data_IF_346537269465
#
_entry.id   IF_346537269465
#
_cell.length_a   1.000
_cell.length_b   1.000
_cell.length_c   1.000
_cell.angle_alpha   90.00
_cell.angle_beta   90.00
_cell.angle_gamma   90.00
#
_symmetry.space_group_name_H-M   'P 1'
#
loop_
_entity.id
_entity.type
_entity.pdbx_description
1 polymer ?
#
# COMPACT_ATOMS: atom_id res chain seq x y z
N UNK A 1 11.45 -14.88 -5.49
CA UNK A 1 11.96 -13.70 -4.53
C UNK A 1 11.50 -14.17 -2.80
N UNK A 2 13.09 -13.60 -2.11
CA UNK A 2 12.43 -13.61 -0.71
C UNK A 2 11.51 -12.80 -0.53
N UNK A 3 10.80 -12.55 0.33
CA UNK A 3 10.02 -11.74 0.98
C UNK A 3 11.31 -10.26 1.77
N UNK A 4 11.33 -9.09 1.33
CA UNK A 4 12.07 -8.07 2.20
C UNK A 4 11.13 -7.85 3.71
N UNK A 5 12.16 -8.09 4.46
CA UNK A 5 11.69 -7.51 5.42
C UNK A 5 11.25 -6.62 5.66
N UNK A 6 10.73 -5.74 6.85
CA UNK A 6 10.28 -4.05 7.00
C UNK A 6 11.63 -3.67 7.44
N UNK A 7 12.69 -4.28 8.01
CA UNK A 7 14.15 -4.17 8.74
C UNK A 7 15.10 -4.06 8.02
N UNK A 8 15.22 -3.90 7.04
CA UNK A 8 16.84 -3.87 6.19
C UNK A 8 16.63 -3.04 5.31
N UNK A 9 15.50 -2.13 5.55
CA UNK A 9 15.72 -0.50 5.40
C UNK A 9 16.61 0.34 6.65
N UNK A 10 17.48 -0.56 7.28
CA UNK A 10 18.82 -0.04 8.07
C UNK A 10 19.86 0.51 7.29
N UNK A 11 19.95 0.09 6.37
CA UNK A 11 21.28 0.47 4.92
C UNK A 11 21.34 1.72 4.06
N UNK A 12 21.19 2.94 4.50
CA UNK A 12 21.50 4.07 3.57
C UNK A 12 20.91 5.20 5.03
N UNK A 13 22.40 6.54 4.33
CA UNK A 13 21.84 7.42 5.26
C UNK A 13 21.00 8.52 4.46
N UNK A 14 20.12 8.15 4.78
CA UNK A 14 19.34 9.13 3.90
C UNK A 14 17.87 8.71 4.43
N UNK A 15 17.41 10.29 5.47
CA UNK A 15 16.03 9.87 5.89
C UNK A 15 15.18 11.07 5.03
N UNK A 16 15.68 11.07 3.86
CA UNK A 16 15.18 12.12 3.06
C UNK A 16 15.30 11.75 1.29
N UNK A 17 15.70 10.18 1.12
CA UNK A 17 16.06 9.44 -0.13
C UNK A 17 14.75 8.87 -0.44
N UNK A 18 13.96 9.08 -1.58
CA UNK A 18 12.47 8.84 -2.02
C UNK A 18 13.21 7.71 -3.14
N UNK A 19 12.37 6.71 -3.60
CA UNK A 19 11.99 6.68 -5.14
C UNK A 19 11.18 5.80 -5.53
N UNK A 20 10.95 4.85 -6.62
CA UNK A 20 9.86 4.65 -6.83
C UNK A 20 9.62 2.89 -5.80
N UNK A 21 8.33 2.70 -5.47
CA UNK A 21 7.96 1.37 -4.88
C UNK A 21 6.94 0.58 -5.67
N UNK A 22 6.57 -0.56 -5.45
CA UNK A 22 5.53 -1.16 -5.81
C UNK A 22 5.06 -1.97 -4.62
N UNK A 23 3.65 -1.86 -4.51
CA UNK A 23 2.83 -2.24 -3.34
C UNK A 23 2.14 -4.00 -3.88
N UNK A 24 2.14 -4.92 -3.27
CA UNK A 24 1.86 -6.24 -3.62
C UNK A 24 0.23 -6.54 -2.63
N UNK A 25 -0.64 -6.90 -3.41
CA UNK A 25 -1.95 -7.48 -2.96
C UNK A 25 -2.37 -8.25 -3.31
N UNK A 26 -2.97 -9.62 -2.50
CA UNK A 26 -3.41 -10.85 -3.26
C UNK A 26 -4.92 -10.64 -2.40
N UNK A 27 -6.02 -10.73 -3.26
CA UNK A 27 -7.53 -10.89 -2.59
C UNK A 27 -7.95 -12.80 -3.05
N UNK A 28 -7.34 -13.39 -2.07
CA UNK A 28 -8.25 -15.08 -1.94
C UNK A 28 -9.26 -15.28 -3.01
N UNK A 29 -10.08 -14.20 -2.39
CA UNK A 29 -11.90 -14.20 -3.74
C UNK A 29 -11.96 -12.97 -3.81
N UNK A 30 -13.18 -12.98 -4.87
CA UNK A 30 -13.92 -11.55 -5.61
C UNK A 30 -14.10 -10.42 -4.62
N UNK A 31 -13.80 -9.64 -4.09
CA UNK A 31 -14.20 -8.67 -2.73
C UNK A 31 -15.39 -7.26 -3.73
N UNK A 32 -15.73 -6.91 -2.93
CA UNK A 32 -17.10 -5.71 -2.88
C UNK A 32 -16.12 -4.48 -2.29
N UNK A 33 -15.36 -3.68 -3.05
CA UNK A 33 -15.29 -2.29 -2.18
C UNK A 33 -15.97 -1.28 -2.59
N UNK A 34 -16.06 -0.65 -1.26
CA UNK A 34 -16.53 1.16 -1.94
C UNK A 34 -15.20 1.99 -1.61
N UNK A 35 -15.64 2.01 -2.74
CA UNK A 35 -13.74 3.51 -2.92
C UNK A 35 -14.47 4.62 -3.48
N UNK A 36 -14.89 5.39 -1.98
CA UNK A 36 -15.73 6.70 -1.82
C UNK A 36 -16.16 7.12 -3.20
N UNK A 37 -15.94 8.09 -3.58
CA UNK A 37 -16.66 8.95 -4.51
C UNK A 37 -17.18 8.03 -6.14
N UNK A 38 -15.80 7.11 -6.21
CA UNK A 38 -16.38 5.98 -7.20
C UNK A 38 -17.57 5.02 -6.98
N UNK A 39 -17.65 4.66 -5.70
CA UNK A 39 -18.45 4.01 -5.28
C UNK A 39 -18.29 2.19 -5.34
N UNK A 40 -19.39 1.73 -5.43
CA UNK A 40 -19.22 0.28 -5.18
C UNK A 40 -18.11 -0.20 -6.62
N UNK A 41 -17.73 -1.68 -6.24
CA UNK A 41 -16.85 -2.00 -7.11
C UNK A 41 -16.33 -3.42 -7.22
N UNK A 42 -17.28 -4.49 -7.87
CA UNK A 42 -16.67 -5.84 -7.42
C UNK A 42 -15.47 -6.50 -8.31
N UNK A 43 -14.28 -6.41 -7.33
CA UNK A 43 -12.97 -6.43 -7.81
C UNK A 43 -12.66 -7.93 -7.79
N UNK A 44 -12.32 -9.12 -9.05
CA UNK A 44 -11.70 -10.19 -8.98
C UNK A 44 -11.29 -11.06 -8.00
N UNK A 45 -10.77 -11.80 -7.18
CA UNK A 45 -9.67 -12.49 -7.01
C UNK A 45 -8.36 -12.26 -7.65
N UNK A 46 -7.53 -12.70 -6.95
CA UNK A 46 -6.29 -12.33 -7.67
C UNK A 46 -4.72 -11.33 -7.27
N UNK A 47 -3.58 -11.24 -7.76
CA UNK A 47 -2.37 -10.22 -7.45
C UNK A 47 -2.86 -8.72 -7.93
N UNK A 48 -2.63 -7.79 -6.96
CA UNK A 48 -2.65 -6.13 -7.47
C UNK A 48 -1.35 -5.50 -7.43
N UNK A 49 -0.89 -5.14 -8.32
CA UNK A 49 0.00 -4.40 -7.89
C UNK A 49 0.18 -3.02 -8.03
N UNK A 50 0.54 -2.36 -7.19
CA UNK A 50 0.39 -0.56 -7.02
C UNK A 50 1.71 0.24 -7.03
N UNK A 51 1.97 0.89 -7.78
CA UNK A 51 3.64 1.52 -8.20
C UNK A 51 3.62 3.35 -7.71
N UNK A 52 3.93 3.18 -6.79
CA UNK A 52 4.12 4.99 -6.32
C UNK A 52 5.61 5.58 -6.56
N UNK A 53 5.79 7.03 -6.33
CA UNK A 53 6.55 7.54 -6.86
C UNK A 53 7.17 8.88 -5.20
N UNK A 54 7.82 8.04 -4.44
CA UNK A 54 8.62 8.22 -3.08
C UNK A 54 9.74 9.63 -3.50
N UNK A 55 9.94 10.66 -4.42
CA UNK A 55 10.49 11.59 -4.71
C UNK A 55 10.22 13.05 -4.28
N UNK A 56 9.03 12.37 -3.04
CA UNK A 56 9.34 13.72 -2.02
C UNK A 56 9.33 13.78 -1.27
N UNK A 57 9.52 15.72 -0.19
CA UNK A 57 9.68 15.58 1.30
C UNK A 57 9.72 14.45 2.46
N UNK A 58 8.82 13.41 2.39
CA UNK A 58 8.51 12.47 3.02
C UNK A 58 9.05 10.96 2.53
N UNK A 59 9.62 11.22 1.41
CA UNK A 59 10.32 9.91 1.15
C UNK A 59 9.11 8.87 0.75
N UNK A 60 10.03 7.32 1.88
CA UNK A 60 8.83 6.46 1.61
C UNK A 60 8.12 6.30 2.81
N UNK A 61 7.80 7.52 3.95
CA UNK A 61 7.08 7.30 4.98
C UNK A 61 5.57 7.23 4.48
N UNK A 62 5.31 7.24 3.47
CA UNK A 62 3.75 6.66 2.92
C UNK A 62 3.81 5.39 2.32
N UNK A 63 4.91 4.59 2.16
CA UNK A 63 4.97 2.97 2.54
C UNK A 63 4.38 2.78 3.87
N UNK A 64 4.67 3.17 4.66
CA UNK A 64 4.51 3.00 6.27
C UNK A 64 2.98 4.05 6.74
N UNK A 65 2.70 4.47 5.68
CA UNK A 65 1.28 4.61 5.99
C UNK A 65 0.05 3.26 5.45
N UNK A 66 0.39 3.48 3.94
CA UNK A 66 0.05 2.15 3.42
C UNK A 66 -0.33 0.70 4.18
N UNK A 67 0.83 0.33 4.95
CA UNK A 67 0.78 -0.52 5.65
C UNK A 67 -0.14 -0.45 7.11
N UNK A 68 -0.17 0.87 7.94
CA UNK A 68 -0.60 0.98 9.07
C UNK A 68 -2.35 1.01 8.40
N UNK A 69 -2.64 1.35 7.35
CA UNK A 69 -3.95 0.81 6.81
C UNK A 69 -4.46 -0.05 6.50
N UNK A 70 -3.60 -0.66 6.05
CA UNK A 70 -3.93 -2.58 5.96
C UNK A 70 -3.72 -3.02 7.19
N UNK A 71 -2.87 -2.98 8.48
CA UNK A 71 -3.03 -3.08 9.72
C UNK A 71 -4.28 -3.10 10.34
N UNK A 72 -5.41 -2.23 9.98
CA UNK A 72 -6.30 -1.40 10.58
C UNK A 72 -5.81 -0.59 11.97
N UNK A 73 -4.40 0.24 11.58
CA UNK A 73 -3.93 0.65 12.97
C UNK A 73 -4.20 2.62 12.29
N UNK A 74 -4.80 2.89 11.24
CA UNK A 74 -5.05 4.16 10.57
C UNK A 74 -6.29 4.19 9.70
N UNK A 75 -7.62 4.25 9.80
CA UNK A 75 -8.66 4.48 9.45
C UNK A 75 -8.98 5.06 7.92
N UNK A 76 -8.27 6.64 7.98
CA UNK A 76 -8.39 7.17 6.69
C UNK A 76 -7.60 6.96 5.75
N UNK A 77 -8.18 5.78 4.83
CA UNK A 77 -7.98 5.59 3.50
C UNK A 77 -7.80 6.60 2.18
N UNK A 78 -6.85 7.29 1.83
CA UNK A 78 -6.71 8.20 0.99
C UNK A 78 -5.95 8.15 -0.59
N UNK A 79 -5.98 6.49 -0.52
CA UNK A 79 -5.51 6.21 -1.84
C UNK A 79 -6.59 5.22 -2.23
N UNK A 80 -7.14 4.94 -3.48
CA UNK A 80 -7.36 3.60 -3.65
C UNK A 80 -6.95 2.47 -3.09
N UNK A 81 -5.65 2.14 -3.97
CA UNK A 81 -4.82 1.33 -3.17
C UNK A 81 -5.31 1.08 -1.56
N UNK A 82 -5.23 1.83 -0.51
CA UNK A 82 -5.86 1.45 0.49
C UNK A 82 -6.75 0.64 1.20
N UNK A 83 -8.07 0.75 -0.15
CA UNK A 83 -9.29 0.72 0.10
C UNK A 83 -8.58 -1.56 -0.01
N UNK A 84 -7.61 -1.89 -0.68
CA UNK A 84 -7.21 -3.05 -1.00
C UNK A 84 -6.81 -3.67 0.28
N UNK A 85 -5.78 -3.18 0.70
CA UNK A 85 -5.20 -3.76 2.16
C UNK A 85 -5.96 -3.50 3.20
N UNK A 86 -7.01 -2.98 3.75
CA UNK A 86 -8.13 -3.18 4.29
C UNK A 86 -9.30 -4.35 4.52
N UNK A 87 -9.16 -5.06 3.84
CA UNK A 87 -9.65 -6.50 3.40
C UNK A 87 -9.02 -7.41 4.16
N UNK A 88 -9.51 -8.44 5.05
CA UNK A 88 -9.04 -9.66 5.62
C UNK A 88 -8.89 -10.85 4.66
#
# INVERSE_FOLDING_TARGET
MSPVDGSEWTGANGGDEGGTYTLLFELAESTSLEVGALGTHTVPAGWYAYTGSALGSGGFARVCRHERVAAGDHDVRHWHVDYLGGCP
#
